data_IF_590888364794
#
_entry.id   IF_590888364794
#
_cell.length_a   1.000
_cell.length_b   1.000
_cell.length_c   1.000
_cell.angle_alpha   90.00
_cell.angle_beta   90.00
_cell.angle_gamma   90.00
#
_symmetry.space_group_name_H-M   'P 1'
#
loop_
_entity.id
_entity.type
_entity.pdbx_description
1 polymer ?
#
# COMPACT_ATOMS: atom_id res chain seq x y z
N UNK A 1 40.97 43.42 -19.58
CA UNK A 1 40.66 42.73 -20.72
C UNK A 1 40.67 41.35 -19.12
N UNK A 2 39.74 40.78 -18.74
CA UNK A 2 40.02 39.76 -18.12
C UNK A 2 38.57 38.73 -18.06
N UNK A 3 38.78 37.84 -18.56
CA UNK A 3 37.45 36.58 -18.89
C UNK A 3 37.33 35.70 -17.63
N UNK A 4 36.30 36.03 -17.70
CA UNK A 4 35.25 35.18 -16.33
C UNK A 4 34.79 33.98 -17.71
N UNK A 5 35.99 32.85 -16.85
CA UNK A 5 34.71 31.88 -16.94
C UNK A 5 33.93 30.59 -16.49
N UNK A 6 32.90 31.37 -16.40
CA UNK A 6 31.42 30.60 -15.80
C UNK A 6 31.59 28.87 -16.34
N UNK A 7 31.74 28.02 -15.60
CA UNK A 7 31.77 26.63 -15.71
C UNK A 7 30.13 26.74 -15.22
N UNK A 8 29.48 26.13 -16.66
CA UNK A 8 28.29 25.28 -16.41
C UNK A 8 28.44 24.28 -15.62
N UNK A 9 27.60 23.89 -14.50
CA UNK A 9 27.63 22.83 -13.73
C UNK A 9 26.86 21.82 -14.51
N UNK A 10 26.85 21.30 -15.23
CA UNK A 10 26.53 19.82 -15.98
C UNK A 10 25.45 18.96 -14.88
N UNK A 11 24.08 19.57 -14.46
CA UNK A 11 22.99 18.71 -14.12
C UNK A 11 23.18 17.48 -14.10
N UNK A 12 23.74 16.44 -14.66
CA UNK A 12 23.45 14.92 -15.27
C UNK A 12 22.61 14.06 -14.02
N UNK A 13 21.50 14.66 -13.62
CA UNK A 13 20.62 13.94 -12.98
C UNK A 13 20.02 12.87 -14.10
N UNK A 14 20.10 11.77 -14.28
CA UNK A 14 19.59 11.28 -14.66
C UNK A 14 18.39 10.83 -14.33
N UNK A 15 17.02 10.86 -13.99
CA UNK A 15 16.26 10.12 -13.78
C UNK A 15 15.96 8.58 -13.93
N UNK A 16 16.20 8.08 -12.63
CA UNK A 16 16.15 6.73 -13.30
C UNK A 16 14.72 6.18 -13.51
N UNK A 17 14.65 5.60 -14.81
CA UNK A 17 13.28 5.56 -15.69
C UNK A 17 12.30 4.37 -14.19
N UNK A 18 11.32 4.82 -13.76
CA UNK A 18 10.19 3.91 -13.09
C UNK A 18 9.90 2.86 -13.64
N UNK A 19 10.16 1.54 -13.42
CA UNK A 19 9.92 0.15 -13.89
C UNK A 19 8.72 -0.33 -12.81
N UNK A 20 7.66 -0.97 -13.19
CA UNK A 20 6.72 -1.82 -12.80
C UNK A 20 7.17 -3.41 -12.11
N UNK A 21 7.18 -4.11 -11.56
CA UNK A 21 7.26 -5.46 -11.60
C UNK A 21 6.65 -6.11 -10.47
N UNK A 22 6.36 -7.12 -10.68
CA UNK A 22 5.30 -7.75 -9.55
C UNK A 22 6.83 -8.33 -8.59
N UNK A 23 6.03 -8.36 -7.22
CA UNK A 23 6.83 -8.71 -5.94
C UNK A 23 7.51 -10.27 -6.01
N UNK A 24 6.98 -11.29 -7.19
CA UNK A 24 7.93 -12.61 -7.33
C UNK A 24 8.83 -12.57 -8.37
N UNK A 25 9.16 -11.53 -9.42
CA UNK A 25 9.91 -11.46 -10.40
C UNK A 25 11.53 -11.48 -10.15
N UNK A 26 11.49 -11.36 -8.21
CA UNK A 26 13.12 -11.13 -8.12
C UNK A 26 13.08 -11.40 -6.46
N UNK A 27 14.12 -12.07 -5.99
CA UNK A 27 13.75 -12.31 -4.59
C UNK A 27 14.40 -10.63 -3.85
N UNK A 28 13.11 -10.46 -2.92
CA UNK A 28 13.39 -9.49 -2.06
C UNK A 28 14.46 -9.38 -0.88
N UNK A 29 15.49 -8.73 -1.22
CA UNK A 29 16.56 -8.20 -0.13
C UNK A 29 15.75 -7.50 1.32
N UNK A 30 16.61 -8.19 2.22
CA UNK A 30 16.05 -7.65 3.64
C UNK A 30 15.59 -6.02 3.62
N UNK A 31 16.79 -4.71 2.96
CA UNK A 31 16.41 -3.92 2.75
C UNK A 31 14.91 -3.50 2.09
N UNK A 32 14.93 -4.06 1.04
CA UNK A 32 13.66 -3.71 -0.05
C UNK A 32 12.86 -4.19 1.01
N UNK A 33 12.48 -5.06 1.25
CA UNK A 33 11.24 -5.68 2.59
C UNK A 33 11.10 -4.60 3.54
N UNK A 34 12.44 -4.02 4.01
CA UNK A 34 11.58 -2.94 5.16
C UNK A 34 11.36 -1.64 4.32
N UNK A 35 12.13 -1.05 2.77
CA UNK A 35 11.69 -0.12 2.34
C UNK A 35 9.81 -0.40 1.74
N UNK A 36 9.04 -1.51 1.60
CA UNK A 36 8.03 -2.22 1.13
C UNK A 36 7.02 -1.87 2.73
N UNK A 37 7.55 -2.66 3.70
CA UNK A 37 7.12 -2.22 5.01
C UNK A 37 6.89 -0.88 5.57
N UNK A 38 7.80 0.01 5.16
CA UNK A 38 7.61 1.58 5.38
C UNK A 38 6.27 2.40 4.31
N UNK A 39 6.39 1.63 3.47
CA UNK A 39 5.48 2.53 2.35
C UNK A 39 4.28 2.08 2.88
N UNK A 40 4.24 0.74 3.03
CA UNK A 40 2.80 -0.06 3.96
C UNK A 40 2.91 0.85 4.98
N UNK A 41 3.50 0.73 5.85
CA UNK A 41 3.17 1.96 7.40
C UNK A 41 2.48 3.45 7.35
N UNK A 42 3.26 4.07 5.98
CA UNK A 42 2.41 5.37 5.24
C UNK A 42 0.97 5.17 4.95
N UNK A 43 0.89 4.25 4.55
CA UNK A 43 -0.76 4.11 3.35
C UNK A 43 -1.97 4.43 4.76
N UNK A 44 -1.76 4.41 5.82
CA UNK A 44 -2.58 5.02 6.92
C UNK A 44 -1.81 5.62 8.26
N UNK A 45 -2.67 6.33 8.59
CA UNK A 45 -2.64 7.39 9.47
C UNK A 45 -3.24 6.66 10.91
N UNK A 46 -3.49 5.77 11.20
CA UNK A 46 -4.45 5.79 11.87
C UNK A 46 -4.40 4.26 12.80
N UNK A 47 -4.64 3.36 11.68
CA UNK A 47 -4.29 2.30 12.11
C UNK A 47 -3.61 1.53 12.32
N UNK A 48 -1.89 1.46 11.65
CA UNK A 48 -0.70 1.24 11.48
C UNK A 48 -0.32 1.84 13.02
N UNK A 49 -0.04 3.07 13.15
CA UNK A 49 0.10 3.94 14.49
C UNK A 49 -0.44 3.09 15.68
N UNK A 50 -1.94 3.15 15.55
CA UNK A 50 -2.82 2.05 16.72
C UNK A 50 -1.98 0.98 17.06
N UNK A 51 -1.59 0.03 15.92
CA UNK A 51 -1.32 -1.33 16.16
C UNK A 51 0.46 -1.49 16.60
N UNK A 52 1.22 -0.74 16.39
CA UNK A 52 2.49 -0.42 16.58
C UNK A 52 3.43 0.79 17.80
N UNK A 53 3.86 0.19 18.79
CA UNK A 53 4.54 1.37 19.45
C UNK A 53 5.41 2.68 18.75
N UNK A 54 5.81 1.60 17.66
CA UNK A 54 6.75 2.42 17.07
C UNK A 54 7.17 2.21 15.33
N UNK A 55 7.76 2.76 14.66
CA UNK A 55 7.44 2.99 12.70
C UNK A 55 8.49 2.03 12.67
N UNK A 56 9.58 1.79 13.40
CA UNK A 56 10.43 0.30 13.69
C UNK A 56 10.11 -0.83 13.96
N UNK A 57 9.46 -0.93 14.93
CA UNK A 57 8.60 -2.48 15.28
C UNK A 57 7.59 -2.79 13.97
N UNK A 58 6.78 -1.49 13.29
CA UNK A 58 6.08 -1.93 12.64
C UNK A 58 6.35 -2.17 11.16
N UNK A 59 7.97 -1.81 10.64
CA UNK A 59 8.51 -2.38 9.79
C UNK A 59 9.22 -3.72 9.84
N UNK A 60 9.95 -3.57 10.95
CA UNK A 60 10.23 -5.18 11.32
C UNK A 60 9.20 -6.24 11.63
N UNK A 61 7.90 -6.08 12.04
CA UNK A 61 7.19 -6.89 11.84
C UNK A 61 6.47 -7.13 10.17
N UNK A 62 5.91 -5.84 9.75
CA UNK A 62 5.68 -6.48 8.34
C UNK A 62 6.54 -6.82 7.74
N UNK A 63 7.81 -6.62 7.76
CA UNK A 63 8.56 -7.18 6.95
C UNK A 63 8.73 -8.72 7.07
N UNK A 64 8.76 -9.02 7.99
CA UNK A 64 8.52 -10.39 8.84
C UNK A 64 7.21 -10.70 8.03
N UNK A 65 6.27 -10.64 8.42
CA UNK A 65 4.80 -10.83 7.38
C UNK A 65 4.56 -10.99 6.13
N UNK A 66 5.57 -9.98 5.21
CA UNK A 66 6.06 -10.48 3.86
C UNK A 66 6.69 -11.42 3.68
N UNK A 67 7.98 -11.35 4.16
CA UNK A 67 8.53 -12.94 4.29
C UNK A 67 7.79 -14.56 4.61
N UNK A 68 6.75 -13.94 5.51
CA UNK A 68 6.04 -15.37 5.85
C UNK A 68 5.23 -16.03 4.73
N UNK A 69 4.88 -14.86 4.07
CA UNK A 69 4.04 -14.89 2.75
C UNK A 69 2.39 -15.10 3.43
N UNK A 70 2.32 -14.04 4.26
CA UNK A 70 0.37 -13.53 4.85
C UNK A 70 0.47 -13.24 3.97
N UNK A 71 -1.58 -13.57 3.73
CA UNK A 71 -2.13 -13.26 2.75
C UNK A 71 -2.37 -12.11 2.05
N UNK A 72 -3.11 -10.93 3.24
CA UNK A 72 -2.26 -10.11 2.83
C UNK A 72 -1.12 -8.79 1.92
N UNK A 73 0.04 -9.92 2.28
CA UNK A 73 1.30 -9.41 1.95
C UNK A 73 2.03 -10.40 0.95
N UNK A 74 1.53 -11.40 0.51
CA UNK A 74 1.75 -12.03 -0.29
C UNK A 74 2.39 -11.50 -1.86
N UNK A 75 3.45 -11.79 -2.04
CA UNK A 75 4.60 -11.29 -3.15
C UNK A 75 3.82 -11.19 -4.53
N UNK A 76 2.93 -12.42 -4.76
CA UNK A 76 2.12 -12.65 -6.05
C UNK A 76 1.50 -11.66 -5.94
N UNK A 77 0.71 -10.92 -5.16
CA UNK A 77 -0.66 -10.21 -4.83
C UNK A 77 0.03 -8.84 -5.13
N UNK A 78 1.07 -8.37 -5.17
CA UNK A 78 2.03 -6.89 -5.21
C UNK A 78 3.04 -6.77 -6.55
N UNK A 79 2.19 -5.60 -7.13
CA UNK A 79 3.20 -4.63 -7.66
C UNK A 79 3.93 -3.74 -7.26
N UNK A 80 5.57 -3.70 -7.20
CA UNK A 80 6.32 -2.60 -7.11
C UNK A 80 7.42 -1.50 -7.84
N UNK A 81 6.89 -0.60 -7.85
CA UNK A 81 7.62 0.63 -8.40
C UNK A 81 9.05 0.69 -8.18
N UNK A 82 10.23 0.54 -8.92
CA UNK A 82 11.14 0.25 -8.96
C UNK A 82 11.77 1.85 -9.44
N UNK A 83 13.13 2.60 -8.09
CA UNK A 83 13.73 3.31 -8.99
C UNK A 83 15.28 2.65 -8.85
N UNK A 84 15.61 1.81 -10.29
CA UNK A 84 16.79 0.83 -9.91
C UNK A 84 16.67 -0.09 -8.92
N UNK A 85 17.09 -0.36 -7.63
CA UNK A 85 17.32 -1.10 -6.74
C UNK A 85 16.11 -0.63 -5.78
N UNK A 86 16.27 0.60 -5.42
CA UNK A 86 15.25 0.90 -4.50
C UNK A 86 13.59 1.03 -5.09
N UNK A 87 12.99 0.93 -3.87
CA UNK A 87 11.66 0.74 -3.84
C UNK A 87 10.79 2.36 -4.05
N UNK A 88 10.00 2.31 -4.91
CA UNK A 88 8.99 4.09 -4.92
C UNK A 88 7.74 4.13 -4.21
N UNK A 89 7.48 2.62 -4.97
CA UNK A 89 6.14 2.60 -4.32
C UNK A 89 5.30 1.13 -4.33
N UNK A 90 4.40 0.80 -4.20
CA UNK A 90 3.87 -0.49 -3.61
C UNK A 90 2.15 -0.53 -3.93
N UNK A 91 1.68 -1.14 -4.46
CA UNK A 91 0.54 -1.39 -4.62
C UNK A 91 0.16 -3.72 -4.41
N UNK A 92 -1.08 -3.32 -3.60
CA UNK A 92 -1.72 -4.69 -2.93
C UNK A 92 -2.49 -4.71 -3.19
N UNK A 93 -2.87 -5.95 -3.80
CA UNK A 93 -4.44 -6.38 -3.83
C UNK A 93 -4.88 -8.18 -3.16
N UNK A 94 -6.05 -8.36 -2.89
CA UNK A 94 -6.52 -9.66 -2.99
C UNK A 94 -7.35 -10.19 -3.54
N UNK A 95 -7.69 -11.46 -4.02
CA UNK A 95 -8.90 -11.89 -4.26
C UNK A 95 -9.75 -12.32 -3.28
N UNK A 96 -11.38 -12.55 -3.51
CA UNK A 96 -11.93 -12.77 -2.42
C UNK A 96 -11.84 -12.48 -1.01
N UNK A 97 -12.83 -13.24 0.32
CA UNK A 97 -12.82 -12.52 1.43
C UNK A 97 -11.29 -12.44 2.00
N UNK A 98 -11.05 -11.45 2.86
CA UNK A 98 -9.68 -11.48 3.58
C UNK A 98 -10.14 -11.46 5.31
N UNK A 99 -9.14 -12.68 5.84
CA UNK A 99 -9.41 -13.08 7.05
C UNK A 99 -8.03 -12.64 8.06
N UNK A 100 -8.28 -12.31 9.00
CA UNK A 100 -7.47 -11.76 10.22
C UNK A 100 -6.64 -12.98 10.60
N UNK A 101 -4.96 -13.34 10.47
CA UNK A 101 -4.66 -14.57 10.99
C UNK A 101 -3.51 -13.85 12.01
N UNK A 102 -4.12 -13.78 13.21
CA UNK A 102 -3.64 -13.80 15.03
C UNK A 102 -2.22 -14.66 15.12
N UNK A 103 -2.01 -15.48 14.18
CA UNK A 103 -0.64 -16.50 14.84
C UNK A 103 0.66 -16.12 13.73
N UNK A 104 0.35 -15.84 12.16
CA UNK A 104 1.01 -14.89 11.79
C UNK A 104 1.45 -13.81 12.52
N UNK A 105 0.76 -13.05 12.60
CA UNK A 105 1.11 -11.77 13.13
C UNK A 105 1.97 -12.49 14.42
N UNK A 106 1.86 -12.95 15.43
CA UNK A 106 2.41 -13.36 16.91
C UNK A 106 3.75 -14.01 16.21
N UNK A 107 3.92 -14.90 15.55
CA UNK A 107 4.94 -15.58 15.04
C UNK A 107 6.21 -14.41 14.38
N UNK A 108 5.43 -13.26 13.67
CA UNK A 108 6.49 -12.49 13.24
C UNK A 108 6.57 -10.80 14.15
N UNK A 109 5.89 -11.46 15.77
CA UNK A 109 6.98 -10.68 16.76
C UNK A 109 5.58 -9.19 17.00
N UNK A 110 4.61 -9.53 16.44
CA UNK A 110 3.60 -8.88 16.70
C UNK A 110 3.21 -8.72 18.15
N UNK A 111 2.10 -7.98 19.09
CA UNK A 111 1.39 -7.93 19.96
C UNK A 111 0.02 -8.56 19.41
N UNK A 112 -0.61 -9.46 19.63
CA UNK A 112 -1.61 -10.21 19.30
C UNK A 112 -3.10 -9.52 19.80
N UNK A 113 -2.97 -9.05 21.59
CA UNK A 113 -3.76 -8.99 21.85
C UNK A 113 -4.50 -7.18 21.52
N UNK A 114 -3.23 -6.02 20.82
CA UNK A 114 -3.21 -4.83 20.80
C UNK A 114 -3.86 -4.74 19.07
N UNK A 115 -3.48 -5.38 18.54
CA UNK A 115 -3.97 -5.82 16.87
C UNK A 115 -5.88 -6.60 16.72
N UNK A 116 -5.90 -7.26 17.51
CA UNK A 116 -7.15 -7.96 17.39
C UNK A 116 -8.66 -6.98 17.44
N UNK A 117 -8.71 -5.96 18.43
CA UNK A 117 -9.61 -4.64 18.28
C UNK A 117 -9.32 -4.00 17.26
N UNK A 118 -8.41 -3.22 16.74
CA UNK A 118 -7.94 -2.48 15.96
C UNK A 118 -8.14 -2.94 14.57
N UNK A 119 -8.16 -4.02 14.27
CA UNK A 119 -7.57 -4.53 12.81
C UNK A 119 -9.06 -5.29 12.67
N UNK A 120 -9.80 -6.14 13.64
CA UNK A 120 -11.29 -6.75 13.64
C UNK A 120 -11.99 -5.93 12.31
N UNK A 121 -12.29 -5.31 12.62
CA UNK A 121 -12.98 -4.20 11.84
C UNK A 121 -12.63 -3.54 10.50
N UNK A 122 -11.65 -3.57 10.26
CA UNK A 122 -11.09 -3.32 9.39
C UNK A 122 -10.69 -3.89 8.15
N UNK A 123 -10.75 -5.67 8.97
CA UNK A 123 -10.87 -7.03 8.43
C UNK A 123 -12.35 -7.33 7.74
N UNK A 124 -13.05 -6.77 8.24
CA UNK A 124 -14.28 -7.05 8.30
C UNK A 124 -15.06 -6.20 7.21
N UNK A 125 -14.52 -5.21 6.68
CA UNK A 125 -14.69 -4.27 5.34
C UNK A 125 -14.65 -5.77 4.38
N UNK A 126 -13.49 -6.34 4.35
CA UNK A 126 -13.67 -7.23 3.49
C UNK A 126 -13.71 -8.72 3.42
N UNK A 127 -14.52 -9.16 4.70
CA UNK A 127 -15.05 -10.19 4.97
C UNK A 127 -15.79 -10.94 3.98
N UNK A 128 -16.58 -10.28 3.44
CA UNK A 128 -17.90 -10.44 2.10
C UNK A 128 -17.75 -10.74 1.01
N UNK A 129 -16.16 -10.25 0.55
CA UNK A 129 -15.52 -9.76 -0.82
C UNK A 129 -15.79 -10.81 -1.64
N UNK A 130 -16.89 -11.12 -2.65
CA UNK A 130 -16.76 -12.34 -3.57
C UNK A 130 -15.20 -12.43 -4.34
N UNK A 131 -15.52 -13.83 -4.41
CA UNK A 131 -14.09 -14.49 -5.53
C UNK A 131 -13.39 -13.86 -6.52
N UNK A 132 -14.60 -13.08 -7.46
CA UNK A 132 -13.98 -13.04 -8.24
C UNK A 132 -13.30 -10.98 -8.46
N UNK A 133 -13.94 -10.57 -7.18
CA UNK A 133 -13.38 -9.03 -7.07
C UNK A 133 -12.14 -9.21 -6.38
N UNK A 134 -11.49 -8.39 -7.25
CA UNK A 134 -9.39 -7.83 -7.11
C UNK A 134 -10.05 -6.50 -6.33
N UNK A 135 -9.63 -6.77 -4.84
CA UNK A 135 -10.06 -6.05 -3.73
C UNK A 135 -8.51 -5.22 -3.64
N UNK A 136 -8.26 -4.21 -3.74
CA UNK A 136 -7.06 -3.19 -3.62
C UNK A 136 -6.96 -2.99 -1.85
N UNK A 137 -6.06 -3.11 -1.62
CA UNK A 137 -5.93 -2.85 -0.49
C UNK A 137 -4.81 -1.95 0.46
N UNK A 138 -3.78 -1.90 -0.70
CA UNK A 138 -2.57 -1.00 -0.37
C UNK A 138 -2.06 0.08 -1.57
N UNK A 139 -2.10 0.77 -1.18
CA UNK A 139 -1.11 1.79 -2.56
C UNK A 139 -0.25 2.67 -1.76
N UNK A 140 1.00 2.63 -2.03
CA UNK A 140 1.76 3.66 -1.48
C UNK A 140 3.00 4.39 -2.25
N UNK A 141 3.25 5.55 -2.63
CA UNK A 141 4.26 6.19 -3.08
C UNK A 141 5.38 7.01 -1.90
N UNK A 142 6.56 6.95 -2.52
CA UNK A 142 7.52 7.18 -1.38
C UNK A 142 7.59 8.84 -1.47
N UNK A 143 7.72 9.76 0.09
CA UNK A 143 7.36 10.84 -0.51
C UNK A 143 7.61 11.93 -1.19
N UNK A 144 9.18 11.50 -1.22
CA UNK A 144 9.95 12.24 -1.81
C UNK A 144 9.72 12.32 -3.59
N UNK A 145 8.64 11.10 -4.37
CA UNK A 145 8.63 10.75 -5.19
C UNK A 145 7.26 10.66 -5.83
N UNK A 146 6.38 11.49 -4.84
CA UNK A 146 4.94 12.12 -5.08
C UNK A 146 4.71 13.00 -6.38
N UNK A 147 4.11 13.07 -7.03
CA UNK A 147 3.64 13.85 -7.93
C UNK A 147 4.53 13.49 -9.19
N UNK A 148 5.24 12.02 -9.55
CA UNK A 148 5.60 11.92 -11.11
C UNK A 148 4.67 10.51 -11.33
N UNK A 149 3.28 10.65 -11.06
CA UNK A 149 2.56 9.67 -11.97
C UNK A 149 2.62 8.20 -11.37
N UNK A 150 3.39 7.82 -10.48
CA UNK A 150 4.13 6.68 -9.62
C UNK A 150 3.03 5.83 -9.44
N UNK A 151 2.15 6.74 -8.80
CA UNK A 151 0.47 5.79 -8.40
C UNK A 151 -0.34 5.45 -9.20
N UNK A 152 -0.29 6.28 -10.55
CA UNK A 152 -1.18 6.12 -11.67
C UNK A 152 -0.44 5.59 -12.59
N UNK A 153 0.69 4.32 -12.50
CA UNK A 153 1.39 3.66 -13.29
C UNK A 153 1.02 2.72 -12.52
N UNK A 154 1.11 2.27 -11.13
CA UNK A 154 1.14 0.96 -10.58
C UNK A 154 -0.48 0.36 -10.66
N UNK A 155 -1.37 1.40 -10.19
CA UNK A 155 -2.82 1.49 -10.81
C UNK A 155 -3.25 1.30 -12.30
N UNK A 156 -3.02 1.44 -13.31
CA UNK A 156 -2.79 1.18 -13.95
C UNK A 156 -2.36 -0.39 -14.87
N UNK A 157 -0.93 -0.81 -14.27
CA UNK A 157 -0.33 -2.24 -14.61
C UNK A 157 -1.56 -3.05 -13.47
N UNK A 158 -2.03 -2.96 -12.21
CA UNK A 158 -2.89 -3.69 -11.80
C UNK A 158 -4.07 -3.67 -12.53
N UNK A 159 -4.50 -2.79 -13.05
CA UNK A 159 -6.17 -2.97 -13.56
C UNK A 159 -5.72 -3.60 -15.28
N UNK A 160 -4.49 -3.54 -15.35
CA UNK A 160 -4.12 -4.78 -16.67
C UNK A 160 -3.83 -5.82 -16.58
N UNK A 161 -3.67 -6.09 -15.60
CA UNK A 161 -3.03 -7.65 -15.02
C UNK A 161 -3.52 -8.13 -14.56
N UNK A 162 -4.38 -7.73 -13.85
CA UNK A 162 -5.57 -8.60 -13.10
C UNK A 162 -6.95 -8.02 -13.58
N UNK A 163 -7.82 -9.34 -13.82
CA UNK A 163 -8.98 -8.96 -14.12
C UNK A 163 -10.32 -8.33 -12.92
N UNK A 164 -10.95 -7.21 -13.91
CA UNK A 164 -12.27 -6.72 -12.60
C UNK A 164 -13.20 -7.93 -12.69
N UNK A 165 -14.04 -7.68 -11.58
CA UNK A 165 -14.49 -6.38 -11.46
C UNK A 165 -13.83 -5.77 -9.79
N UNK A 166 -13.48 -4.69 -10.05
CA UNK A 166 -12.54 -4.28 -8.81
C UNK A 166 -12.98 -3.45 -7.67
N UNK A 167 -12.66 -3.32 -6.68
CA UNK A 167 -13.14 -2.98 -4.99
C UNK A 167 -11.83 -1.90 -4.62
N UNK A 168 -12.04 -0.91 -3.26
CA UNK A 168 -11.20 -0.56 -2.55
C UNK A 168 -12.24 0.14 -1.44
N UNK A 169 -11.78 0.16 -0.24
CA UNK A 169 -12.06 0.96 0.78
C UNK A 169 -10.88 2.07 1.20
N UNK A 170 -11.46 3.17 1.43
CA UNK A 170 -11.04 4.51 1.80
C UNK A 170 -11.70 5.65 2.42
N UNK A 171 -10.63 5.89 3.89
CA UNK A 171 -11.20 6.50 4.75
C UNK A 171 -11.77 8.22 3.94
N UNK A 172 -12.93 8.06 4.41
CA UNK A 172 -14.36 9.42 3.94
C UNK A 172 -13.39 10.19 3.74
N UNK A 173 -12.61 10.44 4.60
CA UNK A 173 -11.72 12.12 5.26
C UNK A 173 -10.62 12.36 4.17
N UNK A 174 -9.84 10.97 3.32
CA UNK A 174 -8.86 11.05 2.46
C UNK A 174 -9.20 11.69 1.52
N UNK A 175 -9.73 12.77 1.18
CA UNK A 175 -10.27 13.60 0.20
C UNK A 175 -9.34 13.31 -0.86
N UNK A 176 -8.17 13.69 -1.08
CA UNK A 176 -7.00 12.90 -1.74
C UNK A 176 -7.09 11.62 -2.80
N UNK A 177 -6.79 10.71 -2.06
CA UNK A 177 -7.28 9.40 -2.55
C UNK A 177 -8.55 9.29 -2.83
N UNK A 178 -9.67 9.72 -2.72
CA UNK A 178 -10.82 9.54 -3.00
C UNK A 178 -11.12 10.10 -4.73
N UNK A 179 -10.27 11.18 -4.66
CA UNK A 179 -10.14 11.71 -5.76
C UNK A 179 -9.21 11.24 -7.13
N UNK A 180 -8.89 10.65 -6.32
CA UNK A 180 -7.45 9.89 -7.26
C UNK A 180 -8.20 8.59 -7.85
N UNK A 181 -8.95 7.52 -7.49
CA UNK A 181 -9.54 6.74 -7.86
C UNK A 181 -10.48 6.87 -8.53
N UNK A 182 -11.84 8.25 -8.30
CA UNK A 182 -12.28 8.54 -9.41
C UNK A 182 -11.85 8.96 -10.28
N UNK A 183 -10.57 9.64 -10.18
CA UNK A 183 -10.53 9.57 -11.79
C UNK A 183 -9.54 8.32 -12.54
N UNK A 184 -9.41 7.27 -11.75
CA UNK A 184 -8.80 6.19 -12.07
C UNK A 184 -10.56 4.90 -12.61
N UNK A 185 -11.87 5.56 -12.43
CA UNK A 185 -12.88 5.12 -12.90
C UNK A 185 -13.84 4.54 -11.81
N UNK A 186 -12.94 4.39 -10.23
CA UNK A 186 -13.93 3.67 -9.21
C UNK A 186 -15.21 4.79 -8.99
N UNK A 187 -16.33 4.33 -8.66
CA UNK A 187 -16.82 5.28 -7.75
C UNK A 187 -17.43 4.57 -6.25
N UNK A 188 -17.92 5.52 -5.96
CA UNK A 188 -18.16 5.13 -4.63
C UNK A 188 -19.47 4.43 -4.68
N UNK A 189 -19.77 3.72 -3.85
CA UNK A 189 -20.79 2.38 -3.98
C UNK A 189 -21.90 2.75 -2.42
N UNK A 190 -20.99 2.93 -1.45
CA UNK A 190 -21.45 2.90 -0.20
C UNK A 190 -20.82 3.83 0.97
N UNK A 191 -21.35 4.20 1.58
CA UNK A 191 -20.44 4.58 2.71
C UNK A 191 -20.74 3.52 4.14
N UNK A 192 -19.60 2.87 4.29
CA UNK A 192 -19.45 1.71 5.34
C UNK A 192 -19.03 2.59 6.75
N UNK A 193 -19.52 2.22 7.89
CA UNK A 193 -19.02 2.95 9.24
C UNK A 193 -17.63 2.84 9.26
N UNK A 194 -16.97 1.26 8.62
CA UNK A 194 -15.44 1.59 8.71
C UNK A 194 -14.48 1.11 9.66
N UNK A 195 -13.74 1.56 10.49
CA UNK A 195 -13.82 1.20 11.42
C UNK A 195 -13.17 2.12 13.11
N UNK A 196 -13.75 1.87 14.25
CA UNK A 196 -13.23 2.63 15.25
C UNK A 196 -12.08 3.09 16.40
N UNK A 197 -11.41 4.23 16.10
CA UNK A 197 -10.28 4.66 17.63
C UNK A 197 -10.27 5.44 18.08
N UNK A 198 -9.87 5.09 19.09
CA UNK A 198 -10.03 6.11 20.45
C UNK A 198 -11.06 6.56 20.71
N UNK A 199 -12.49 5.92 20.50
CA UNK A 199 -14.17 6.42 20.26
C UNK A 199 -14.15 7.24 19.27
N UNK A 200 -13.28 7.19 18.01
CA UNK A 200 -13.64 7.83 17.13
C UNK A 200 -13.93 7.39 15.97
N UNK A 201 -15.32 7.74 15.34
CA UNK A 201 -15.92 6.78 13.80
C UNK A 201 -14.79 6.99 12.62
N UNK A 202 -14.27 6.14 12.17
CA UNK A 202 -13.39 6.44 10.69
C UNK A 202 -14.25 6.14 9.60
N UNK A 203 -15.43 6.15 8.90
CA UNK A 203 -16.13 6.12 8.13
C UNK A 203 -15.55 5.87 6.68
N UNK A 204 -15.65 4.90 5.96
CA UNK A 204 -14.83 4.61 4.32
C UNK A 204 -16.33 4.53 3.61
N UNK A 205 -15.30 5.26 2.52
CA UNK A 205 -16.23 4.86 1.35
C UNK A 205 -15.52 3.43 0.60
N UNK A 206 -16.97 2.52 0.38
CA UNK A 206 -16.60 1.36 -0.61
C UNK A 206 -16.90 1.91 -1.91
N UNK A 207 -15.52 1.78 -2.78
CA UNK A 207 -15.55 1.89 -4.05
C UNK A 207 -15.46 0.77 -4.95
N UNK A 208 -16.01 1.01 -6.32
CA UNK A 208 -16.12 -0.09 -6.98
C UNK A 208 -15.75 0.64 -8.60
N UNK A 209 -15.02 -0.78 -9.24
CA UNK A 209 -15.01 -0.64 -10.61
C UNK A 209 -15.43 -1.68 -11.25
N UNK A 210 -16.11 -2.00 -12.67
CA UNK A 210 -16.97 -2.87 -13.31
C UNK A 210 -15.39 -2.70 -14.38
#
# INVERSE_FOLDING_TARGET
MKKSGGKAEERTGMSKEITICRGTERPLSDAQLREIAALIYDTDLYIYPAMFASRQEAETVLSRMIRAGDRMFRTENMLLAMNGTKIAGVLLWIRGPLKWDPEIYQKCGGKAEHIGRVTAEYFDLFAEAPAEMASMVRISVNAKMQGQEIGSLLMDTFMKEEEGPYQLFVLAKNEEAVAFFQRKGYRIRETRPGFSLDYQALPCYWMVKK
#
